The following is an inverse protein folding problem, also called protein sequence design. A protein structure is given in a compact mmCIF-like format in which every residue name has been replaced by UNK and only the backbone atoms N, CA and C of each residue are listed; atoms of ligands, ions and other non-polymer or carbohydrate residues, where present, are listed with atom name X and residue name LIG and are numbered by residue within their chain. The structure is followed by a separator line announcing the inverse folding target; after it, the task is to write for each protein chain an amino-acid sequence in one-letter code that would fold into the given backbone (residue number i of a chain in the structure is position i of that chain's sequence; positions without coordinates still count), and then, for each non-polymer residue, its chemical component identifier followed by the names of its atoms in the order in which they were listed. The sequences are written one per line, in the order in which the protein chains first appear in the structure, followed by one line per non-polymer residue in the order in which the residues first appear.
data_IF_155795974175
#
_entry.id   IF_155795974175
#
_cell.length_a   1.000
_cell.length_b   1.000
_cell.length_c   1.000
_cell.angle_alpha   90.00
_cell.angle_beta   90.00
_cell.angle_gamma   90.00
#
_symmetry.space_group_name_H-M   'P 1'
#
loop_
_entity.id
_entity.type
_entity.pdbx_description
1 polymer ?
#
# COMPACT_ATOMS: atom_id res chain seq x y z
N UNK A 1 -12.52 -11.01 40.21
CA UNK A 1 -13.33 -12.48 40.67
C UNK A 1 -11.88 -13.53 40.52
N UNK A 2 -11.94 -14.54 41.53
CA UNK A 2 -10.98 -15.39 42.00
C UNK A 2 -10.58 -16.57 41.18
N UNK A 3 -10.75 -16.73 39.93
CA UNK A 3 -10.24 -18.07 38.79
C UNK A 3 -10.03 -18.78 39.69
N UNK A 4 -10.45 -20.16 40.24
CA UNK A 4 -9.94 -20.72 40.62
C UNK A 4 -9.40 -22.11 40.00
N UNK A 5 -8.23 -22.62 39.96
CA UNK A 5 -7.93 -23.26 39.25
C UNK A 5 -8.48 -24.93 38.89
N UNK A 6 -8.66 -25.42 37.82
CA UNK A 6 -9.18 -26.54 37.41
C UNK A 6 -8.79 -27.45 38.23
N UNK A 7 -7.95 -27.93 39.01
CA UNK A 7 -7.58 -29.26 39.98
C UNK A 7 -8.71 -28.86 41.05
N UNK A 8 -8.77 -27.41 41.34
CA UNK A 8 -9.94 -27.22 42.82
C UNK A 8 -11.07 -27.55 42.12
N UNK A 9 -11.34 -27.27 41.13
CA UNK A 9 -12.81 -27.22 40.78
C UNK A 9 -13.05 -28.68 40.79
N UNK A 10 -12.05 -28.98 39.87
CA UNK A 10 -12.47 -30.75 39.50
C UNK A 10 -12.52 -31.50 41.08
N UNK A 11 -11.65 -31.12 42.25
CA UNK A 11 -11.97 -31.75 43.43
C UNK A 11 -13.24 -31.45 44.05
N UNK A 12 -14.19 -30.12 44.11
CA UNK A 12 -15.63 -29.89 44.29
C UNK A 12 -16.28 -30.99 43.90
N UNK A 13 -16.33 -31.23 42.70
CA UNK A 13 -17.35 -32.40 41.98
C UNK A 13 -16.57 -33.86 41.49
N UNK A 14 -15.88 -34.30 42.55
CA UNK A 14 -15.50 -35.59 42.67
C UNK A 14 -16.66 -36.59 42.99
N UNK A 15 -16.68 -38.18 42.57
CA UNK A 15 -17.73 -38.72 43.39
C UNK A 15 -17.98 -39.16 44.72
N UNK A 16 -19.33 -38.99 44.79
CA UNK A 16 -19.84 -39.04 46.52
C UNK A 16 -19.53 -37.51 46.71
N UNK A 17 -19.09 -36.47 45.98
CA UNK A 17 -19.23 -34.94 46.60
C UNK A 17 -20.62 -35.10 46.78
N UNK A 18 -20.54 -33.40 47.14
CA UNK A 18 -22.04 -32.41 47.47
C UNK A 18 -21.70 -31.05 47.39
N UNK A 19 -21.42 -30.68 45.92
CA UNK A 19 -21.11 -29.28 45.99
C UNK A 19 -22.11 -28.63 46.49
N UNK A 20 -21.85 -27.20 47.49
CA UNK A 20 -22.35 -26.03 47.61
C UNK A 20 -22.86 -25.47 46.15
N UNK A 21 -24.09 -24.20 46.16
CA UNK A 21 -24.44 -23.70 45.65
C UNK A 21 -23.28 -22.58 45.12
N UNK A 22 -22.55 -22.44 45.82
CA UNK A 22 -21.28 -21.57 45.68
C UNK A 22 -20.43 -22.46 44.96
N UNK A 23 -19.80 -23.34 45.05
CA UNK A 23 -18.86 -24.32 44.14
C UNK A 23 -19.89 -24.17 43.12
N UNK A 24 -21.10 -24.16 42.44
CA UNK A 24 -21.88 -24.21 41.31
C UNK A 24 -21.70 -22.62 40.76
N UNK A 25 -21.65 -21.77 41.08
CA UNK A 25 -21.54 -20.38 41.00
C UNK A 25 -20.03 -19.90 40.17
N UNK A 26 -19.13 -20.78 41.42
CA UNK A 26 -17.23 -20.84 40.64
C UNK A 26 -17.32 -21.67 39.56
N UNK A 27 -17.79 -22.45 38.93
CA UNK A 27 -17.69 -23.03 38.18
C UNK A 27 -18.63 -22.63 36.92
N UNK A 28 -19.69 -22.06 36.76
CA UNK A 28 -20.56 -21.05 35.95
C UNK A 28 -19.70 -19.99 35.31
N UNK A 29 -19.00 -19.36 36.62
CA UNK A 29 -18.01 -17.73 36.60
C UNK A 29 -16.88 -18.30 36.09
N UNK A 30 -16.33 -19.91 36.02
CA UNK A 30 -15.24 -20.54 35.50
C UNK A 30 -15.14 -20.97 33.51
N UNK A 31 -16.84 -20.60 32.89
CA UNK A 31 -16.81 -21.32 32.19
C UNK A 31 -16.74 -19.65 31.26
N UNK A 32 -16.42 -20.14 29.77
CA UNK A 32 -16.66 -19.34 28.52
C UNK A 32 -18.39 -18.83 28.20
N UNK A 33 -18.85 -17.63 29.01
CA UNK A 33 -20.31 -17.42 28.45
C UNK A 33 -19.88 -17.15 26.76
N UNK A 34 -20.26 -17.69 25.68
CA UNK A 34 -20.44 -16.38 23.76
C UNK A 34 -20.79 -15.13 24.38
N UNK A 35 -21.98 -15.18 24.73
CA UNK A 35 -22.90 -13.84 24.73
C UNK A 35 -22.44 -13.30 25.27
N UNK A 36 -21.67 -13.23 26.46
CA UNK A 36 -21.45 -12.29 27.93
C UNK A 36 -19.92 -11.46 27.54
N UNK A 37 -18.88 -12.56 26.84
CA UNK A 37 -17.54 -12.75 26.87
C UNK A 37 -17.28 -11.86 25.24
N UNK A 38 -17.72 -12.64 24.38
CA UNK A 38 -17.66 -11.57 23.16
C UNK A 38 -16.49 -12.79 22.10
N UNK A 39 -16.43 -13.74 22.54
CA UNK A 39 -15.87 -14.81 21.85
C UNK A 39 -16.78 -15.53 21.47
N UNK A 40 -16.73 -16.26 20.27
CA UNK A 40 -17.20 -17.45 19.70
C UNK A 40 -16.38 -17.78 18.33
N UNK A 41 -17.17 -18.96 18.06
CA UNK A 41 -16.58 -19.98 16.78
C UNK A 41 -17.27 -20.35 16.09
N UNK A 42 -17.10 -19.79 14.78
CA UNK A 42 -18.38 -20.01 13.61
C UNK A 42 -17.70 -20.92 12.70
N UNK A 43 -18.23 -22.08 12.05
CA UNK A 43 -18.05 -22.87 10.75
C UNK A 43 -17.81 -21.36 9.67
N UNK A 44 -18.46 -20.52 9.22
CA UNK A 44 -17.91 -19.60 8.00
C UNK A 44 -16.97 -18.61 8.80
N UNK A 45 -17.07 -17.97 10.19
CA UNK A 45 -16.17 -17.01 10.21
C UNK A 45 -15.20 -17.23 11.11
N UNK A 46 -14.71 -18.93 11.67
CA UNK A 46 -13.94 -18.87 12.38
C UNK A 46 -13.74 -18.53 13.49
N UNK A 47 -12.90 -17.49 14.10
CA UNK A 47 -12.26 -17.33 15.72
C UNK A 47 -13.28 -15.92 15.50
N UNK A 48 -14.28 -15.78 16.33
CA UNK A 48 -14.62 -14.52 16.28
C UNK A 48 -14.24 -13.77 17.88
N UNK A 49 -14.44 -12.28 17.54
CA UNK A 49 -14.02 -11.47 18.77
C UNK A 49 -14.81 -10.30 18.37
N UNK A 50 -15.49 -10.01 19.22
CA UNK A 50 -16.52 -8.76 19.45
C UNK A 50 -15.96 -8.03 20.57
N UNK A 51 -15.77 -6.43 20.10
CA UNK A 51 -15.87 -5.38 21.29
C UNK A 51 -16.50 -5.13 22.06
N UNK A 52 -16.43 -5.20 23.44
CA UNK A 52 -17.58 -5.34 24.21
C UNK A 52 -17.56 -4.15 25.18
N UNK A 53 -18.64 -3.25 25.38
CA UNK A 53 -18.45 -2.25 25.91
C UNK A 53 -17.67 -0.78 26.13
N UNK A 54 -16.69 -0.51 26.78
CA UNK A 54 -16.22 0.64 27.06
C UNK A 54 -14.53 0.32 26.43
N UNK A 55 -14.74 -1.24 26.45
CA UNK A 55 -12.95 -1.54 26.15
C UNK A 55 -12.90 -2.23 24.95
N UNK A 56 -12.11 -1.77 24.24
CA UNK A 56 -11.40 -2.11 22.53
C UNK A 56 -10.48 -2.97 22.41
N UNK A 57 -9.84 -2.82 23.53
CA UNK A 57 -8.63 -4.54 23.56
C UNK A 57 -9.48 -5.25 23.45
N UNK A 58 -9.03 -6.49 21.84
CA UNK A 58 -8.90 -7.66 21.12
C UNK A 58 -8.37 -8.78 22.10
N UNK A 59 -7.11 -8.30 21.81
CA UNK A 59 -6.11 -9.30 22.52
C UNK A 59 -4.82 -8.58 23.21
N UNK A 60 -4.94 -9.71 24.09
CA UNK A 60 -3.36 -8.72 24.94
C UNK A 60 -2.52 -9.80 25.13
N UNK A 61 -0.96 -9.34 24.61
CA UNK A 61 0.26 -10.55 24.50
C UNK A 61 1.11 -9.86 26.26
N UNK A 62 1.00 -11.27 27.20
CA UNK A 62 2.06 -10.93 28.40
C UNK A 62 3.27 -11.46 27.90
N UNK A 63 4.43 -10.87 28.90
CA UNK A 63 6.20 -11.46 28.80
C UNK A 63 5.44 -12.59 29.63
N UNK A 64 4.86 -13.03 30.47
CA UNK A 64 4.66 -14.67 31.58
C UNK A 64 3.45 -14.26 32.43
N UNK A 65 3.75 -15.25 32.87
CA UNK A 65 1.69 -15.38 33.66
C UNK A 65 1.98 -14.71 35.36
N UNK A 66 3.33 -13.93 35.38
CA UNK A 66 3.35 -12.86 36.66
C UNK A 66 3.14 -11.30 36.32
N UNK A 67 3.07 -11.36 34.93
CA UNK A 67 2.94 -9.70 34.64
C UNK A 67 1.48 -9.39 34.69
N UNK A 68 1.56 -8.14 35.51
CA UNK A 68 0.34 -7.91 35.69
C UNK A 68 -0.04 -6.62 34.44
N UNK A 69 0.89 -6.65 33.36
CA UNK A 69 0.49 -5.90 32.37
C UNK A 69 0.69 -6.29 31.10
N UNK A 70 0.15 -6.39 29.97
CA UNK A 70 0.35 -6.80 28.62
C UNK A 70 1.53 -6.05 28.09
N UNK A 71 2.36 -6.76 27.38
CA UNK A 71 3.37 -6.24 26.68
C UNK A 71 2.72 -5.24 24.92
N UNK A 72 1.86 -5.79 24.60
CA UNK A 72 1.23 -6.14 23.40
C UNK A 72 0.05 -6.01 23.64
N UNK A 73 -1.08 -4.88 22.66
CA UNK A 73 -2.17 -5.28 22.06
C UNK A 73 -2.63 -5.18 21.31
N UNK A 74 -3.55 -6.23 20.38
CA UNK A 74 -4.47 -6.01 19.18
C UNK A 74 -5.94 -5.18 20.01
N UNK A 75 -6.37 -3.85 19.30
CA UNK A 75 -7.16 -2.99 19.57
C UNK A 75 -7.84 -2.78 18.58
N UNK A 76 -9.57 -2.76 18.65
CA UNK A 76 -10.17 -1.98 16.97
C UNK A 76 -10.62 -0.79 17.59
N UNK A 77 -10.26 0.03 16.94
CA UNK A 77 -10.51 1.78 17.03
C UNK A 77 -12.02 1.87 16.13
N UNK A 78 -12.85 2.14 16.66
CA UNK A 78 -14.21 1.92 16.63
C UNK A 78 -14.60 3.03 15.83
N UNK A 79 -13.30 4.41 15.79
CA UNK A 79 -13.59 5.66 15.24
C UNK A 79 -13.93 5.53 13.48
N UNK A 80 -12.71 4.80 13.22
CA UNK A 80 -12.21 4.25 11.85
C UNK A 80 -12.49 3.28 11.60
N UNK A 81 -12.95 2.21 12.00
CA UNK A 81 -13.07 1.01 11.83
C UNK A 81 -11.95 -0.10 11.97
N UNK A 82 -10.91 0.64 12.28
CA UNK A 82 -9.42 -0.32 11.80
C UNK A 82 -8.90 -1.01 13.08
N UNK A 83 -8.50 -1.99 12.51
CA UNK A 83 -7.49 -2.96 13.59
C UNK A 83 -5.83 -2.69 13.77
N UNK A 84 -5.86 -2.13 15.04
CA UNK A 84 -5.06 -1.51 16.08
C UNK A 84 -3.46 -2.51 16.72
N UNK A 85 -1.89 -2.76 16.54
CA UNK A 85 -1.00 -3.33 17.12
C UNK A 85 -0.29 -2.52 17.48
N UNK A 86 -0.49 -2.46 19.12
CA UNK A 86 0.22 -1.22 19.45
C UNK A 86 1.13 -1.91 21.35
N UNK A 87 2.32 -1.43 21.44
CA UNK A 87 3.16 -1.68 22.81
C UNK A 87 1.79 -0.90 23.74
N UNK A 88 1.89 -1.42 25.16
CA UNK A 88 1.00 -0.69 26.06
C UNK A 88 1.45 0.69 26.14
N UNK A 89 2.82 1.20 25.90
CA UNK A 89 2.90 2.43 26.72
C UNK A 89 3.22 3.63 25.11
N UNK A 90 2.69 2.87 24.08
CA UNK A 90 2.88 4.56 23.14
C UNK A 90 1.93 4.02 21.88
N UNK A 91 1.36 4.80 21.03
CA UNK A 91 0.93 4.64 19.88
C UNK A 91 0.78 3.58 19.52
N UNK A 92 0.10 3.29 18.39
CA UNK A 92 -0.29 2.21 17.14
C UNK A 92 0.86 2.04 16.09
N UNK A 93 1.52 1.11 16.44
CA UNK A 93 2.82 0.84 15.28
C UNK A 93 2.66 0.64 13.76
N UNK A 94 1.23 -0.59 14.03
CA UNK A 94 0.71 -1.17 12.77
C UNK A 94 -1.00 -0.85 12.86
N UNK A 95 -1.65 -0.65 11.77
CA UNK A 95 -2.86 0.10 11.79
C UNK A 95 -3.25 -0.52 10.18
N UNK A 96 -4.74 -0.88 10.25
CA UNK A 96 -5.38 -2.19 9.31
C UNK A 96 -6.38 -1.78 8.80
N UNK A 97 -6.84 -0.56 7.74
CA UNK A 97 -8.26 -0.56 7.71
C UNK A 97 -9.24 -1.47 6.56
N UNK A 98 -10.69 -1.37 6.49
CA UNK A 98 -11.09 -2.55 5.88
C UNK A 98 -10.90 -1.58 4.42
N UNK A 99 -10.46 -0.16 4.21
CA UNK A 99 -9.53 -0.01 2.95
C UNK A 99 -8.50 -0.71 2.17
N UNK A 100 -8.32 -1.63 2.79
CA UNK A 100 -7.42 -2.03 2.30
C UNK A 100 -6.13 -1.21 2.33
N UNK A 101 -5.88 -0.30 3.69
CA UNK A 101 -4.49 0.26 3.88
C UNK A 101 -3.91 0.09 5.28
N UNK A 102 -2.47 0.13 4.70
CA UNK A 102 -1.83 -0.21 6.11
C UNK A 102 -1.02 1.01 6.39
N UNK A 103 -0.92 1.43 7.75
CA UNK A 103 -0.21 2.23 8.78
C UNK A 103 0.71 1.72 9.35
N UNK A 104 1.76 2.56 8.97
CA UNK A 104 2.95 2.23 9.80
C UNK A 104 3.27 3.09 11.02
N UNK A 105 2.94 3.22 11.99
CA UNK A 105 3.02 4.44 12.76
C UNK A 105 1.73 5.63 12.86
N UNK A 106 1.47 5.53 12.65
CA UNK A 106 -0.01 6.25 12.10
C UNK A 106 -1.31 5.29 11.71
N UNK A 107 -2.53 5.99 12.25
CA UNK A 107 -3.68 5.88 12.43
C UNK A 107 -4.50 5.75 11.58
N UNK A 108 -4.23 6.49 10.58
CA UNK A 108 -5.39 7.30 9.70
C UNK A 108 -4.41 7.17 8.42
N UNK A 109 -3.99 6.39 7.72
CA UNK A 109 -3.06 5.91 6.74
C UNK A 109 -4.01 6.52 5.60
N UNK A 110 -3.27 7.30 4.46
CA UNK A 110 -3.82 8.33 3.58
C UNK A 110 -3.36 7.47 2.28
N UNK A 111 -2.58 6.44 1.95
CA UNK A 111 -2.33 5.64 1.14
C UNK A 111 -2.58 4.02 1.53
N UNK A 112 -1.96 3.11 0.61
CA UNK A 112 -2.04 2.19 0.58
C UNK A 112 -1.18 1.23 1.59
N UNK A 113 -0.08 2.00 1.47
CA UNK A 113 0.83 1.99 2.84
C UNK A 113 1.50 3.02 3.05
N UNK A 114 1.15 3.80 4.16
CA UNK A 114 1.50 4.88 4.70
C UNK A 114 2.96 4.66 5.81
N UNK A 115 3.71 5.09 6.00
CA UNK A 115 4.61 5.25 7.01
C UNK A 115 5.07 6.48 7.53
N UNK A 116 4.52 6.60 8.70
CA UNK A 116 5.18 7.77 9.49
C UNK A 116 6.60 7.76 10.14
N UNK A 117 7.46 7.46 9.18
CA UNK A 117 8.53 6.95 9.47
C UNK A 117 9.61 6.80 8.88
N UNK A 118 11.05 6.90 8.93
CA UNK A 118 12.00 6.19 8.33
C UNK A 118 11.41 4.74 7.05
N UNK A 119 11.82 4.75 6.21
CA UNK A 119 11.49 3.89 5.11
C UNK A 119 12.97 2.63 4.52
N UNK A 120 13.63 1.83 5.26
CA UNK A 120 14.62 1.41 4.23
C UNK A 120 14.17 0.47 3.06
N UNK A 121 14.85 0.04 2.35
CA UNK A 121 14.54 -0.01 1.57
C UNK A 121 15.86 -1.00 0.68
N UNK A 122 16.02 -2.13 0.70
CA UNK A 122 16.59 -2.76 -0.55
C UNK A 122 16.78 -2.68 -1.87
N UNK A 123 15.76 -2.72 -2.35
CA UNK A 123 15.39 -2.71 -4.52
C UNK A 123 14.11 -1.74 -4.00
N UNK A 124 13.67 -1.14 -5.39
CA UNK A 124 12.78 -0.96 -5.51
C UNK A 124 11.91 -1.37 -6.94
N UNK A 125 10.72 -1.93 -7.32
CA UNK A 125 10.50 -2.65 -8.20
C UNK A 125 9.29 -1.92 -8.72
N UNK A 126 9.02 -1.60 -9.78
CA UNK A 126 7.86 -1.00 -10.29
C UNK A 126 7.20 -1.53 -10.85
N UNK A 127 6.02 -1.25 -12.08
CA UNK A 127 5.14 -1.57 -12.75
C UNK A 127 5.58 -1.55 -14.26
N UNK A 128 5.15 -3.03 -14.64
CA UNK A 128 4.51 -2.20 -16.57
C UNK A 128 3.24 -1.53 -16.72
N UNK A 129 2.84 -0.82 -16.98
CA UNK A 129 1.57 -0.40 -17.23
C UNK A 129 0.85 -1.06 -18.33
N UNK A 130 1.74 -1.68 -19.74
CA UNK A 130 1.21 -2.11 -21.08
C UNK A 130 0.95 -3.82 -20.78
N UNK A 131 1.06 -4.56 -19.39
CA UNK A 131 1.25 -5.89 -18.71
C UNK A 131 2.62 -6.23 -19.14
N UNK A 132 3.20 -6.47 -20.80
CA UNK A 132 4.39 -6.65 -21.28
C UNK A 132 5.57 -6.11 -20.28
N UNK A 133 6.17 -7.37 -19.78
CA UNK A 133 7.59 -7.55 -18.80
C UNK A 133 8.66 -6.88 -19.66
N UNK A 134 8.71 -6.94 -20.73
CA UNK A 134 9.62 -6.74 -21.87
C UNK A 134 9.30 -6.60 -23.29
N UNK A 135 10.15 -5.76 -24.21
CA UNK A 135 9.88 -5.94 -25.49
C UNK A 135 11.39 -5.90 -26.08
N UNK A 136 10.94 -5.64 -27.71
CA UNK A 136 12.06 -6.39 -28.24
C UNK A 136 13.41 -5.42 -28.48
N UNK A 137 14.46 -6.07 -28.38
CA UNK A 137 15.43 -4.86 -28.72
C UNK A 137 15.69 -4.71 -30.29
N UNK A 138 15.07 -4.34 -30.66
CA UNK A 138 14.94 -4.49 -32.29
C UNK A 138 15.26 -2.94 -32.96
N UNK A 139 15.52 -1.82 -31.92
CA UNK A 139 15.99 -0.92 -32.97
C UNK A 139 14.61 0.18 -32.71
N UNK A 140 13.28 -0.59 -32.95
CA UNK A 140 11.98 -0.10 -32.71
C UNK A 140 11.68 0.53 -31.58
N UNK A 141 10.68 1.69 -31.96
CA UNK A 141 10.21 2.64 -30.30
C UNK A 141 8.76 1.60 -30.06
N UNK A 142 9.17 1.22 -28.84
CA UNK A 142 7.66 0.24 -28.48
C UNK A 142 6.68 0.78 -27.26
N UNK A 143 5.45 1.21 -27.54
CA UNK A 143 4.98 1.77 -25.93
C UNK A 143 5.35 1.08 -25.13
N UNK A 144 5.41 1.59 -23.97
CA UNK A 144 5.64 0.93 -22.13
C UNK A 144 5.05 1.28 -20.87
N UNK A 145 4.00 2.42 -21.56
CA UNK A 145 3.17 3.27 -20.60
C UNK A 145 2.06 2.95 -21.08
N UNK A 146 1.42 3.00 -22.18
CA UNK A 146 -0.14 2.76 -23.01
C UNK A 146 -0.73 4.30 -22.66
N UNK A 147 -1.89 4.85 -23.53
CA UNK A 147 -2.31 5.92 -23.60
C UNK A 147 -2.05 6.80 -22.16
N UNK A 148 -2.07 8.06 -22.16
CA UNK A 148 -2.25 8.66 -20.80
C UNK A 148 -2.24 10.32 -21.83
N UNK A 149 -3.03 10.59 -20.31
CA UNK A 149 -4.23 12.13 -20.46
C UNK A 149 -3.55 12.52 -19.34
N UNK A 150 -3.33 13.89 -19.15
CA UNK A 150 -3.23 14.80 -18.62
C UNK A 150 -1.57 15.29 -17.94
N UNK A 151 -1.37 15.55 -16.51
CA UNK A 151 0.14 15.23 -16.23
C UNK A 151 0.30 13.86 -15.43
N UNK A 152 1.45 13.78 -15.75
CA UNK A 152 2.49 12.23 -15.56
C UNK A 152 3.90 12.27 -15.54
N UNK A 153 3.95 11.90 -13.89
CA UNK A 153 5.47 11.78 -13.92
C UNK A 153 6.29 10.13 -13.35
N UNK A 154 6.95 9.63 -14.41
CA UNK A 154 7.61 8.07 -13.80
C UNK A 154 9.30 8.34 -13.57
N UNK A 155 9.60 7.82 -12.70
CA UNK A 155 10.98 7.06 -12.84
C UNK A 155 11.15 5.73 -13.69
N UNK A 156 11.88 5.58 -14.38
CA UNK A 156 11.72 4.48 -15.76
C UNK A 156 13.41 4.08 -14.91
N UNK A 157 13.39 2.38 -15.19
CA UNK A 157 14.21 1.62 -14.99
C UNK A 157 14.27 0.15 -16.10
N UNK A 158 15.26 0.61 -16.82
CA UNK A 158 15.52 -0.41 -18.21
C UNK A 158 16.78 -0.28 -18.25
N UNK A 159 17.37 -2.04 -18.32
CA UNK A 159 17.95 -3.08 -19.01
C UNK A 159 18.06 -3.82 -20.19
N UNK A 160 18.92 -4.13 -20.83
CA UNK A 160 19.15 -5.00 -22.07
C UNK A 160 21.04 -5.37 -21.82
N UNK A 161 20.62 -6.91 -22.41
CA UNK A 161 21.81 -7.37 -22.76
C UNK A 161 22.49 -8.56 -23.12
N UNK A 162 23.20 -8.67 -24.02
CA UNK A 162 23.58 -9.52 -25.20
C UNK A 162 24.82 -10.45 -24.69
N UNK A 163 24.52 -11.32 -24.03
CA UNK A 163 25.82 -12.41 -23.80
C UNK A 163 26.85 -13.04 -24.69
N UNK A 164 27.88 -12.89 -24.31
CA UNK A 164 29.25 -12.61 -25.08
C UNK A 164 29.26 -11.86 -25.86
N UNK A 165 28.95 -10.93 -26.47
CA UNK A 165 28.62 -9.69 -27.22
C UNK A 165 29.18 -8.07 -26.68
N UNK A 166 29.21 -8.10 -25.62
CA UNK A 166 29.48 -6.83 -24.90
C UNK A 166 27.72 -5.85 -25.17
N UNK A 167 27.31 -6.14 -25.64
CA UNK A 167 26.36 -5.11 -25.93
C UNK A 167 25.54 -5.27 -24.46
N UNK A 168 25.94 -4.48 -23.74
CA UNK A 168 25.07 -4.03 -22.35
C UNK A 168 24.62 -2.77 -22.36
N UNK A 169 23.46 -2.37 -21.63
CA UNK A 169 23.01 -0.91 -21.53
C UNK A 169 21.99 -1.29 -19.92
N UNK A 170 22.32 -0.21 -19.43
CA UNK A 170 21.11 0.22 -18.37
C UNK A 170 20.92 1.61 -18.05
N UNK A 171 19.82 1.94 -18.32
CA UNK A 171 19.08 3.50 -17.85
C UNK A 171 18.23 3.51 -17.23
N UNK A 172 18.48 4.74 -15.87
CA UNK A 172 17.86 5.37 -15.40
C UNK A 172 17.05 6.57 -16.31
N UNK A 173 16.18 6.62 -16.03
CA UNK A 173 15.32 8.09 -16.35
C UNK A 173 14.24 8.87 -15.50
N UNK A 174 14.00 9.68 -15.15
CA UNK A 174 12.88 10.63 -14.54
C UNK A 174 12.37 11.21 -16.12
N UNK A 175 11.11 10.65 -16.25
CA UNK A 175 10.34 11.10 -17.21
C UNK A 175 8.98 12.22 -16.60
N UNK A 176 9.22 13.26 -17.29
CA UNK A 176 8.08 14.27 -16.94
C UNK A 176 7.05 14.53 -17.91
N UNK A 177 5.57 15.15 -18.07
CA UNK A 177 4.82 15.40 -19.25
C UNK A 177 3.88 15.81 -18.07
N UNK A 178 3.40 17.30 -18.88
CA UNK A 178 2.09 18.21 -18.68
C UNK A 178 0.92 18.50 -19.93
N UNK A 179 0.08 17.79 -19.98
CA UNK A 179 -0.78 17.56 -21.17
C UNK A 179 -0.23 17.67 -22.56
N UNK A 180 1.16 16.72 -22.73
CA UNK A 180 2.03 17.19 -24.04
C UNK A 180 2.08 18.39 -24.99
N UNK A 181 2.74 19.24 -24.49
CA UNK A 181 2.08 20.88 -24.98
C UNK A 181 3.01 20.31 -27.03
N UNK A 182 2.53 21.11 -27.71
CA UNK A 182 2.46 20.96 -28.76
C UNK A 182 2.86 22.38 -28.62
N UNK A 183 4.17 22.50 -30.09
CA UNK A 183 4.38 23.83 -30.81
C UNK A 183 5.93 24.06 -30.98
N UNK A 184 6.06 24.60 -32.21
CA UNK A 184 7.70 24.18 -32.97
C UNK A 184 8.86 25.16 -32.50
N UNK A 185 7.76 26.11 -32.33
CA UNK A 185 8.77 27.32 -31.43
C UNK A 185 9.15 26.70 -29.79
N UNK A 186 8.67 25.96 -29.06
CA UNK A 186 9.15 25.79 -28.05
C UNK A 186 9.49 24.17 -28.01
N UNK A 187 9.13 23.31 -28.97
CA UNK A 187 9.68 21.76 -29.06
C UNK A 187 11.69 21.85 -29.37
N UNK A 188 11.84 23.08 -30.55
CA UNK A 188 12.93 23.46 -30.79
C UNK A 188 14.33 23.41 -29.76
N UNK A 189 13.63 23.76 -28.39
CA UNK A 189 14.91 24.11 -27.38
C UNK A 189 14.51 22.29 -26.40
N UNK A 190 13.70 21.88 -26.75
CA UNK A 190 13.46 20.53 -25.89
C UNK A 190 13.07 21.09 -24.73
N UNK A 191 12.41 21.88 -24.37
CA UNK A 191 12.39 22.08 -22.79
C UNK A 191 11.27 22.07 -22.18
N UNK A 192 9.96 21.57 -22.42
CA UNK A 192 8.91 21.05 -22.20
C UNK A 192 8.46 19.70 -21.93
N UNK A 193 8.92 18.73 -22.61
CA UNK A 193 8.84 17.47 -21.93
C UNK A 193 9.66 16.43 -21.66
N UNK A 194 10.44 17.21 -20.34
CA UNK A 194 11.90 17.15 -20.52
C UNK A 194 11.98 15.41 -20.00
N UNK A 195 12.70 14.49 -20.72
CA UNK A 195 13.24 13.68 -19.87
C UNK A 195 14.67 13.17 -19.68
N UNK A 196 14.86 13.21 -18.36
CA UNK A 196 16.17 13.63 -17.69
C UNK A 196 16.99 11.60 -17.78
N UNK A 197 18.01 11.43 -18.66
CA UNK A 197 18.74 9.89 -19.08
C UNK A 197 19.91 10.07 -18.09
N UNK A 198 19.91 8.82 -17.06
CA UNK A 198 21.10 8.65 -16.79
C UNK A 198 21.45 7.22 -17.28
N UNK A 199 22.53 6.94 -17.67
CA UNK A 199 23.20 5.53 -18.67
C UNK A 199 24.11 5.36 -18.58
N UNK A 200 24.33 3.67 -18.36
CA UNK A 200 25.86 3.03 -18.43
C UNK A 200 25.76 1.82 -19.84
N UNK A 201 26.44 1.83 -20.47
CA UNK A 201 26.79 0.76 -21.34
C UNK A 201 27.98 0.28 -21.77
N UNK A 202 28.11 -0.92 -22.01
CA UNK A 202 29.79 -1.39 -22.28
C UNK A 202 29.90 -1.19 -23.84
N UNK A 203 31.55 -1.00 -24.05
CA UNK A 203 32.01 -0.78 -25.53
C UNK A 203 31.03 0.55 -26.05
N UNK A 204 30.27 -0.39 -26.89
CA UNK A 204 29.21 0.60 -28.02
C UNK A 204 28.09 0.99 -27.56
N UNK A 205 28.15 2.68 -27.90
CA UNK A 205 27.27 3.23 -28.41
C UNK A 205 26.00 2.93 -28.75
N UNK A 206 26.12 2.31 -29.83
CA UNK A 206 25.26 1.72 -30.43
C UNK A 206 23.79 0.49 -29.67
N UNK A 207 24.42 0.23 -28.21
CA UNK A 207 23.68 -0.59 -27.22
C UNK A 207 23.25 0.53 -26.62
N UNK A 208 22.84 1.63 -26.67
CA UNK A 208 22.37 2.42 -25.81
C UNK A 208 20.64 2.41 -25.90
N UNK A 209 20.41 2.56 -24.77
CA UNK A 209 18.26 2.70 -24.47
C UNK A 209 18.05 4.41 -24.90
N UNK A 210 16.99 4.33 -25.35
CA UNK A 210 16.29 5.78 -25.42
C UNK A 210 14.92 5.65 -25.24
N UNK A 211 14.43 7.00 -24.90
CA UNK A 211 12.97 7.27 -24.52
C UNK A 211 12.42 8.08 -25.28
N UNK A 212 11.09 8.25 -25.28
CA UNK A 212 10.67 9.99 -26.44
C UNK A 212 8.86 9.51 -25.63
N UNK A 213 8.66 10.94 -25.17
CA UNK A 213 7.07 11.45 -26.05
C UNK A 213 6.39 10.77 -26.94
N UNK A 214 5.85 10.36 -27.31
CA UNK A 214 4.58 10.35 -28.51
C UNK A 214 3.70 10.54 -28.27
N UNK A 215 3.32 11.36 -29.06
CA UNK A 215 1.88 11.98 -29.20
C UNK A 215 0.66 11.13 -29.55
N UNK A 216 -0.17 10.71 -29.18
CA UNK A 216 -1.55 10.00 -29.53
C UNK A 216 -3.03 10.70 -30.17
N UNK A 217 -3.63 10.18 -30.62
CA UNK A 217 -5.01 11.15 -31.08
C UNK A 217 -5.55 11.53 -29.84
N UNK A 218 -6.91 12.07 -29.81
CA UNK A 218 -7.70 13.05 -28.56
C UNK A 218 -6.48 13.63 -27.31
N UNK A 219 -5.96 14.25 -27.62
CA UNK A 219 -4.73 15.05 -26.66
C UNK A 219 -4.26 13.72 -26.06
N UNK A 220 -4.04 12.39 -26.49
CA UNK A 220 -3.56 11.72 -25.66
C UNK A 220 -2.09 11.41 -26.08
N UNK A 221 -0.84 10.73 -25.21
CA UNK A 221 0.31 10.60 -25.53
C UNK A 221 0.89 9.12 -24.86
N UNK A 222 2.14 8.39 -25.27
CA UNK A 222 2.55 7.62 -24.22
C UNK A 222 4.24 7.68 -24.20
N UNK A 223 4.94 6.94 -22.82
CA UNK A 223 6.26 6.96 -23.27
C UNK A 223 6.81 5.81 -23.76
N UNK A 224 7.49 6.07 -24.76
CA UNK A 224 8.38 5.03 -25.71
C UNK A 224 9.49 4.73 -25.29
N UNK A 225 9.86 3.41 -25.22
CA UNK A 225 11.68 3.34 -25.21
C UNK A 225 11.64 2.09 -26.57
N UNK A 226 13.45 2.56 -26.84
CA UNK A 226 13.98 1.29 -27.34
C UNK A 226 15.66 0.95 -27.42
N UNK A 227 16.32 0.35 -27.97
CA UNK A 227 17.37 0.26 -28.47
C UNK A 227 17.73 0.87 -29.13
N UNK A 228 19.04 1.72 -29.29
CA UNK A 228 19.17 2.36 -30.16
C UNK A 228 19.66 1.81 -31.73
N UNK A 229 20.33 0.32 -31.77
CA UNK A 229 20.48 -0.51 -32.42
C UNK A 229 19.39 -1.85 -32.38
N UNK A 230 19.30 -2.27 -33.25
CA UNK A 230 18.84 -3.73 -33.38
C UNK A 230 19.84 -4.71 -32.84
N UNK A 231 19.93 -5.46 -31.65
CA UNK A 231 20.76 -5.88 -30.78
C UNK A 231 20.99 -7.83 -31.13
N UNK A 232 19.63 -8.37 -31.85
CA UNK A 232 19.50 -9.28 -32.05
C UNK A 232 17.89 -10.10 -32.04
N UNK A 233 17.47 -11.10 -32.39
CA UNK A 233 15.62 -11.42 -32.53
C UNK A 233 15.47 -11.77 -31.27
N UNK A 234 16.77 -12.55 -30.29
CA UNK A 234 15.81 -12.96 -29.06
C UNK A 234 16.23 -11.90 -27.71
N UNK A 235 17.35 -10.76 -28.40
CA UNK A 235 17.75 -9.51 -27.08
C UNK A 235 16.27 -9.09 -27.07
N UNK A 236 16.05 -8.89 -25.74
CA UNK A 236 14.80 -8.15 -24.53
C UNK A 236 15.62 -6.91 -24.10
N UNK A 237 14.34 -5.60 -23.80
CA UNK A 237 14.84 -4.94 -22.94
C UNK A 237 13.78 -5.37 -21.89
N UNK A 238 14.55 -5.62 -20.67
CA UNK A 238 13.39 -5.43 -19.43
C UNK A 238 13.77 -4.20 -18.86
N UNK A 239 12.26 -3.40 -18.30
CA UNK A 239 11.91 -2.73 -17.96
C UNK A 239 10.43 -2.48 -16.82
N UNK A 240 10.86 -1.18 -15.66
CA UNK A 240 9.54 -1.16 -15.00
C UNK A 240 9.35 0.30 -14.80
N UNK A 241 8.42 1.16 -14.43
CA UNK A 241 8.13 2.44 -13.72
C UNK A 241 7.46 2.49 -12.83
N UNK A 242 7.69 3.37 -12.02
CA UNK A 242 7.33 4.02 -10.78
C UNK A 242 6.97 5.12 -10.85
N UNK A 243 5.50 5.34 -10.96
CA UNK A 243 4.67 5.96 -10.88
C UNK A 243 4.83 7.07 -9.75
N UNK A 244 5.17 8.72 -10.12
CA UNK A 244 6.01 9.76 -8.90
C UNK A 244 4.83 10.42 -8.55
N UNK A 245 3.63 10.44 -9.62
CA UNK A 245 2.48 11.65 -9.82
C UNK A 245 1.16 11.10 -9.64
N UNK A 246 0.20 11.07 -9.47
CA UNK A 246 -1.45 10.02 -9.22
C UNK A 246 -2.30 10.85 -9.56
N UNK A 247 -1.86 12.32 -9.36
CA UNK A 247 -3.70 13.25 -9.50
C UNK A 247 -3.24 13.60 -11.17
N UNK A 248 -3.30 13.09 -12.42
CA UNK A 248 -3.51 13.44 -13.26
C UNK A 248 -4.37 14.66 -14.20
N UNK A 249 -4.77 15.23 -13.43
CA UNK A 249 -6.07 16.25 -13.89
C UNK A 249 -5.01 17.77 -13.05
N UNK A 250 -4.46 17.65 -11.79
CA UNK A 250 -3.89 18.42 -10.86
C UNK A 250 -5.79 19.00 -9.95
N UNK A 251 -6.42 18.12 -9.89
CA UNK A 251 -7.23 18.02 -9.46
C UNK A 251 -7.69 19.01 -8.41
N UNK A 252 -6.35 18.38 -6.95
CA UNK A 252 -6.42 18.64 -5.61
C UNK A 252 -5.58 20.32 -5.92
N UNK A 253 -5.00 20.84 -6.84
CA UNK A 253 -4.61 21.98 -6.68
C UNK A 253 -5.53 23.66 -6.85
N UNK A 254 -6.73 23.40 -6.94
CA UNK A 254 -7.79 23.94 -7.07
C UNK A 254 -9.34 23.77 -6.05
N UNK A 255 -9.52 24.28 -5.37
CA UNK A 255 -10.61 24.47 -4.50
C UNK A 255 -11.85 25.15 -5.31
N UNK A 256 -12.83 24.11 -5.19
CA UNK A 256 -13.91 25.14 -6.12
C UNK A 256 -14.41 25.94 -4.56
N UNK A 257 -14.92 27.02 -4.48
CA UNK A 257 -15.15 27.77 -3.58
C UNK A 257 -16.99 27.32 -3.11
N UNK A 258 -16.82 26.43 -1.82
CA UNK A 258 -18.00 26.00 -1.14
C UNK A 258 -19.18 27.12 -1.89
N UNK A 259 -19.93 26.81 -2.73
CA UNK A 259 -21.41 27.86 -2.45
C UNK A 259 -22.33 26.94 -1.41
N UNK A 260 -21.92 27.37 -0.04
CA UNK A 260 -22.50 27.17 1.12
C UNK A 260 -22.52 28.45 1.32
N UNK A 261 -23.35 29.54 1.44
CA UNK A 261 -23.55 31.07 1.57
C UNK A 261 -24.31 31.79 0.89
N UNK A 262 -25.57 31.18 0.90
CA UNK A 262 -26.88 31.63 0.58
C UNK A 262 -28.22 30.71 0.99
N UNK A 263 -29.06 31.50 1.93
CA UNK A 263 -30.26 31.17 1.93
C UNK A 263 -30.49 30.77 3.58
N UNK A 264 -30.24 31.92 4.78
CA UNK A 264 -30.71 31.65 5.68
C UNK A 264 -31.08 33.72 5.89
N UNK A 265 -31.87 33.68 5.47
CA UNK A 265 -33.04 35.14 5.39
C UNK A 265 -34.35 35.16 5.15
N UNK A 266 -35.10 35.28 6.03
CA UNK A 266 -36.32 35.87 6.73
C UNK A 266 -37.34 35.26 6.15
N UNK A 267 -38.99 35.05 7.14
CA UNK A 267 -40.05 34.77 6.69
C UNK A 267 -40.73 34.28 8.05
N UNK A 268 -40.84 35.21 8.55
CA UNK A 268 -42.29 35.35 10.03
C UNK A 268 -43.53 35.16 8.94
N UNK A 269 -44.43 34.45 9.80
CA UNK A 269 -45.61 33.97 9.45
C UNK A 269 -46.06 33.16 10.19
#
# INVERSE_FOLDING_TARGET
MAKRNRNTLKNFFRDGAMPSAREFADLIDSSLNTLEDGFDKSASNGFEITVLGKHTELISFFRDNLSEQPLWQLKFDEKNNALQFKPLAAEPVLTVTPQQRVGIATTTPGSTLDVAGLLSVQGLRGYQPTGKKQIAADGQWHDISGPLHGCHAFDVMAGTGNKGTGKYALLKATAINTFNPTGWWFNFLNHKKRIRVQQAFYLARSSKLELRWQTLPDDKYCLQLRSRSDLGPQIRISYYLIQLWSDALMSQCWQAEDQTGAGNGDGNG
#
